data_IF_016061849502
#
_entry.id   IF_016061849502
#
_cell.length_a   1.000
_cell.length_b   1.000
_cell.length_c   1.000
_cell.angle_alpha   90.00
_cell.angle_beta   90.00
_cell.angle_gamma   90.00
#
_symmetry.space_group_name_H-M   'P 1'
#
loop_
_entity.id
_entity.type
_entity.pdbx_description
1 polymer ?
#
# COMPACT_ATOMS: atom_id res chain seq x y z
N UNK A 1 25.53 -12.19 -61.01
CA UNK A 1 25.00 -13.23 -59.84
C UNK A 1 25.90 -12.69 -58.77
N UNK A 2 25.56 -12.38 -57.59
CA UNK A 2 24.57 -12.11 -57.20
C UNK A 2 24.29 -11.61 -55.62
N UNK A 3 23.82 -10.22 -55.57
CA UNK A 3 22.91 -9.84 -54.65
C UNK A 3 23.48 -9.53 -53.18
N UNK A 4 23.81 -8.43 -53.00
CA UNK A 4 23.21 -7.73 -51.77
C UNK A 4 24.15 -7.86 -50.79
N UNK A 5 25.11 -6.89 -50.17
CA UNK A 5 25.86 -6.09 -48.95
C UNK A 5 24.10 -5.40 -49.03
N UNK A 6 23.31 -5.84 -48.28
CA UNK A 6 22.07 -5.31 -47.27
C UNK A 6 22.81 -5.08 -45.85
N UNK A 7 23.01 -3.72 -45.90
CA UNK A 7 23.08 -3.23 -45.10
C UNK A 7 22.46 -3.21 -43.67
N UNK A 8 22.68 -4.13 -42.97
CA UNK A 8 21.73 -4.05 -41.83
C UNK A 8 21.85 -3.44 -40.57
N UNK A 9 21.12 -1.90 -41.36
CA UNK A 9 21.49 -0.54 -40.30
C UNK A 9 20.37 -1.32 -39.30
N UNK A 10 21.18 -1.22 -37.65
CA UNK A 10 20.58 -1.47 -36.54
C UNK A 10 19.47 -0.15 -35.88
N UNK A 11 18.53 -0.15 -36.68
CA UNK A 11 17.74 1.33 -36.39
C UNK A 11 17.65 1.17 -34.54
N UNK A 12 18.31 2.12 -33.74
CA UNK A 12 17.85 2.05 -32.40
C UNK A 12 16.70 2.78 -32.24
N UNK A 13 15.86 2.13 -32.32
CA UNK A 13 14.32 2.97 -31.71
C UNK A 13 14.88 3.64 -30.14
N UNK A 14 14.57 5.23 -30.16
CA UNK A 14 14.82 5.81 -29.44
C UNK A 14 13.22 4.81 -28.03
N UNK A 15 14.18 4.50 -27.26
CA UNK A 15 12.67 4.53 -25.96
C UNK A 15 12.42 5.18 -25.28
N UNK A 16 10.95 5.74 -25.87
CA UNK A 16 10.11 6.82 -24.92
C UNK A 16 10.51 6.51 -23.25
N UNK A 17 11.36 6.82 -22.60
CA UNK A 17 11.24 6.64 -21.19
C UNK A 17 10.00 7.84 -20.48
N UNK A 18 9.04 6.79 -20.72
CA UNK A 18 8.38 7.53 -20.16
C UNK A 18 8.27 7.46 -18.27
N UNK A 19 8.75 8.42 -17.67
CA UNK A 19 8.71 8.50 -16.50
C UNK A 19 7.54 8.44 -15.62
N UNK A 20 7.20 7.18 -14.76
CA UNK A 20 6.03 7.47 -13.84
C UNK A 20 6.07 8.32 -12.71
N UNK A 21 4.75 9.01 -12.93
CA UNK A 21 4.95 10.16 -11.70
C UNK A 21 4.43 9.23 -10.15
N UNK A 22 5.18 9.74 -9.42
CA UNK A 22 5.10 9.56 -7.75
C UNK A 22 4.79 9.88 -7.38
N UNK A 23 4.05 9.76 -6.50
CA UNK A 23 3.31 10.85 -5.19
C UNK A 23 3.62 9.54 -3.74
N UNK A 24 4.13 10.64 -2.75
CA UNK A 24 4.46 9.81 -1.70
C UNK A 24 3.33 10.71 -0.48
N UNK A 25 2.49 9.84 -0.06
CA UNK A 25 1.67 10.32 1.34
C UNK A 25 1.84 9.66 2.03
N UNK A 26 1.77 10.37 3.47
CA UNK A 26 1.27 9.25 5.04
C UNK A 26 -0.46 9.57 5.30
N UNK A 27 -0.57 8.41 6.29
CA UNK A 27 -2.15 8.75 6.59
C UNK A 27 -1.95 7.94 7.95
N UNK A 28 -3.28 8.60 8.78
CA UNK A 28 -3.69 7.78 10.07
C UNK A 28 -4.19 5.96 9.68
N UNK A 29 -3.62 5.15 10.26
CA UNK A 29 -3.90 3.90 10.20
C UNK A 29 -4.06 3.31 11.77
N UNK A 30 -5.36 2.75 12.09
CA UNK A 30 -5.49 1.81 13.68
C UNK A 30 -4.44 0.82 13.20
N UNK A 31 -4.22 0.10 14.31
CA UNK A 31 -3.32 -0.84 14.36
C UNK A 31 -2.47 -0.82 15.70
N UNK A 32 -1.72 -2.48 16.25
CA UNK A 32 -1.80 -2.40 17.79
C UNK A 32 -0.22 -3.10 17.97
N UNK A 33 -0.02 -3.59 16.80
CA UNK A 33 1.06 -4.87 16.61
C UNK A 33 1.99 -5.15 15.00
N UNK A 34 3.20 -6.06 14.95
CA UNK A 34 3.61 -6.31 14.20
C UNK A 34 2.60 -7.01 13.30
N UNK A 35 1.49 -7.75 13.53
CA UNK A 35 0.18 -8.36 12.59
C UNK A 35 -0.35 -7.60 11.75
N UNK A 36 -0.66 -6.35 12.41
CA UNK A 36 -1.61 -5.45 11.68
C UNK A 36 -0.63 -4.56 10.43
N UNK A 37 0.47 -4.25 10.36
CA UNK A 37 1.80 -4.14 9.76
C UNK A 37 2.04 -4.81 8.65
N UNK A 38 2.16 -5.99 9.08
CA UNK A 38 2.20 -7.24 7.46
C UNK A 38 0.89 -6.86 6.71
N UNK A 39 -0.18 -6.96 7.62
CA UNK A 39 -1.52 -7.57 6.99
C UNK A 39 -1.60 -5.45 6.06
N UNK A 40 -1.68 -4.66 6.60
CA UNK A 40 -1.77 -3.24 5.92
C UNK A 40 -1.22 -3.38 4.63
N UNK A 41 0.61 -3.25 5.21
CA UNK A 41 1.48 -3.50 3.92
C UNK A 41 1.49 -4.12 2.85
N UNK A 42 1.06 -5.29 3.28
CA UNK A 42 0.39 -6.47 1.96
C UNK A 42 -0.49 -5.87 1.28
N UNK A 43 -1.19 -5.47 2.07
CA UNK A 43 -2.67 -5.25 1.33
C UNK A 43 -2.44 -4.45 0.11
N UNK A 44 -2.01 -3.01 0.96
CA UNK A 44 -1.37 -2.19 -0.06
C UNK A 44 -0.26 -1.83 -1.05
N UNK A 45 0.44 -2.77 -0.57
CA UNK A 45 1.98 -3.47 -2.05
C UNK A 45 0.87 -4.37 -2.97
N UNK A 46 -0.07 -4.62 -2.80
CA UNK A 46 -0.92 -5.52 -3.81
C UNK A 46 -1.26 -5.04 -4.68
N UNK A 47 -1.88 -3.57 -4.42
CA UNK A 47 -2.07 -2.91 -5.56
C UNK A 47 -1.20 -2.06 -6.63
N UNK A 48 -1.47 -2.99 -7.87
CA UNK A 48 -0.62 -2.27 -8.92
C UNK A 48 -0.74 -0.80 -9.39
N UNK A 49 0.42 -0.56 -9.09
CA UNK A 49 0.98 0.79 -9.02
C UNK A 49 0.98 1.40 -7.74
N UNK A 50 1.59 0.77 -6.86
CA UNK A 50 1.78 0.82 -4.99
C UNK A 50 3.46 0.50 -5.24
N UNK A 51 4.44 0.92 -4.74
CA UNK A 51 5.43 0.57 -4.99
C UNK A 51 6.06 0.88 -3.23
N UNK A 52 6.31 1.13 -2.57
CA UNK A 52 6.04 1.28 -1.10
C UNK A 52 4.84 1.62 -0.24
N UNK A 53 5.03 0.99 0.49
CA UNK A 53 3.84 0.71 2.24
C UNK A 53 5.26 0.67 2.96
N UNK A 54 4.55 1.49 4.13
CA UNK A 54 5.51 1.44 5.61
C UNK A 54 4.37 1.26 6.93
N UNK A 55 3.89 0.48 7.61
CA UNK A 55 3.34 0.94 8.99
C UNK A 55 4.27 1.57 10.17
N UNK A 56 3.96 2.35 10.79
CA UNK A 56 4.29 2.37 12.17
C UNK A 56 4.08 2.26 13.65
N UNK A 57 3.89 1.62 14.50
CA UNK A 57 3.10 0.93 15.32
C UNK A 57 3.30 1.78 15.98
N UNK A 58 4.33 2.82 16.16
CA UNK A 58 4.24 3.97 17.06
C UNK A 58 3.90 5.66 17.11
N UNK A 59 3.57 5.39 15.57
CA UNK A 59 2.72 6.74 15.29
C UNK A 59 1.65 6.40 14.77
N UNK A 60 1.43 4.94 14.39
CA UNK A 60 0.11 4.91 13.34
C UNK A 60 0.19 5.50 11.95
N UNK A 61 1.24 5.95 11.50
CA UNK A 61 1.85 6.29 10.48
C UNK A 61 1.75 5.43 9.37
N UNK A 62 0.80 5.37 7.94
CA UNK A 62 1.16 4.58 6.92
C UNK A 62 1.61 5.65 5.96
N UNK A 63 2.97 5.31 5.41
CA UNK A 63 3.61 6.19 4.53
C UNK A 63 3.90 4.37 3.12
N UNK A 64 2.97 5.71 2.08
CA UNK A 64 2.89 5.20 0.64
C UNK A 64 3.56 5.75 -0.04
N UNK A 65 4.04 5.18 -1.47
CA UNK A 65 4.68 5.68 -2.58
C UNK A 65 3.89 4.96 -3.70
N UNK A 66 3.28 5.95 -4.60
CA UNK A 66 2.30 4.84 -5.78
C UNK A 66 2.07 5.84 -6.83
N UNK A 67 1.60 5.54 -8.10
CA UNK A 67 1.61 6.01 -9.25
C UNK A 67 0.15 6.43 -9.25
N UNK A 68 0.11 7.74 -8.87
CA UNK A 68 -1.34 8.52 -9.19
C UNK A 68 -2.06 8.75 -10.44
N UNK A 69 -1.76 7.72 -11.39
CA UNK A 69 -2.81 7.30 -12.64
C UNK A 69 -3.20 6.37 -12.64
N UNK A 70 -2.72 5.37 -11.69
CA UNK A 70 -3.75 3.93 -11.45
C UNK A 70 -4.20 3.43 -10.06
N UNK A 71 -3.83 4.45 -8.79
CA UNK A 71 -4.14 4.15 -7.46
C UNK A 71 -4.41 5.72 -7.17
N UNK A 72 -5.59 5.88 -6.32
CA UNK A 72 -6.09 7.22 -5.82
C UNK A 72 -5.58 6.79 -4.34
N UNK A 73 -5.34 7.88 -3.49
CA UNK A 73 -5.26 7.88 -2.33
C UNK A 73 -6.64 7.09 -1.92
N UNK A 74 -8.03 7.59 -2.25
CA UNK A 74 -9.24 6.86 -1.58
C UNK A 74 -9.00 5.26 -1.51
N UNK A 75 -8.37 4.61 -2.98
CA UNK A 75 -8.28 3.44 -3.21
C UNK A 75 -7.14 2.93 -2.06
N UNK A 76 -6.07 3.41 -1.95
CA UNK A 76 -5.34 3.39 -0.55
C UNK A 76 -6.27 3.24 1.04
N UNK A 77 -7.12 4.05 0.99
CA UNK A 77 -7.64 3.82 2.73
C UNK A 77 -8.94 2.68 2.32
N UNK A 78 -9.49 3.02 1.33
CA UNK A 78 -10.36 1.37 1.06
C UNK A 78 -10.01 0.20 0.92
N UNK A 79 -8.40 -0.12 0.81
CA UNK A 79 -7.65 -0.83 0.94
C UNK A 79 -7.33 -1.87 2.03
N UNK A 80 -7.13 -0.67 3.18
CA UNK A 80 -6.56 -0.52 4.76
C UNK A 80 -7.55 -1.25 5.34
N UNK A 81 -9.18 -0.53 4.97
CA UNK A 81 -10.49 -0.47 6.01
C UNK A 81 -10.82 -2.08 5.28
N UNK A 82 -10.50 -2.55 4.13
CA UNK A 82 -10.87 -3.89 3.26
C UNK A 82 -10.16 -5.25 4.19
N UNK A 83 -9.28 -4.79 5.07
CA UNK A 83 -8.62 -6.26 5.41
C UNK A 83 -8.69 -5.64 7.03
N UNK A 84 -9.85 -4.83 7.44
CA UNK A 84 -9.89 -4.72 8.80
C UNK A 84 -9.26 -3.92 9.96
N UNK A 85 -8.71 -2.84 8.94
CA UNK A 85 -7.92 -1.35 9.87
C UNK A 85 -8.91 -0.46 9.05
N UNK A 86 -9.03 0.29 10.03
CA UNK A 86 -9.33 2.29 10.35
C UNK A 86 -8.49 2.80 9.63
N UNK A 87 -8.63 3.52 9.31
CA UNK A 87 -7.54 4.68 8.78
C UNK A 87 -8.31 6.45 8.98
N UNK A 88 -7.75 7.11 8.61
CA UNK A 88 -8.25 8.40 9.06
C UNK A 88 -9.56 9.02 7.90
N UNK A 89 -9.59 8.19 6.95
CA UNK A 89 -10.90 8.62 5.91
C UNK A 89 -11.97 7.75 5.82
N UNK A 90 -11.84 6.51 5.95
CA UNK A 90 -12.02 5.33 5.61
C UNK A 90 -12.35 4.03 7.09
N UNK A 91 -13.45 3.75 7.44
CA UNK A 91 -13.71 3.27 8.74
C UNK A 91 -13.57 1.80 7.89
N UNK A 92 -12.87 0.63 8.23
CA UNK A 92 -13.16 -1.08 8.01
C UNK A 92 -14.58 -1.15 8.81
N UNK A 93 -15.65 -1.86 8.13
CA UNK A 93 -16.75 -2.85 8.10
C UNK A 93 -16.92 -3.63 9.48
N UNK A 94 -17.89 -3.54 9.92
CA UNK A 94 -17.65 -4.53 11.36
C UNK A 94 -17.32 -5.88 11.02
N UNK A 95 -17.84 -6.78 9.78
CA UNK A 95 -17.55 -7.85 9.11
C UNK A 95 -16.10 -8.02 8.89
N UNK A 96 -15.18 -7.19 8.36
CA UNK A 96 -13.85 -7.30 8.01
C UNK A 96 -12.68 -6.95 9.36
N UNK A 97 -13.30 -5.93 10.40
CA UNK A 97 -12.31 -5.44 11.62
C UNK A 97 -12.63 -7.61 12.19
N UNK A 98 -14.58 -7.81 12.42
CA UNK A 98 -14.18 -9.07 12.95
C UNK A 98 -13.28 -10.45 12.67
N UNK A 99 -12.88 -10.35 11.30
CA UNK A 99 -11.95 -11.19 10.49
C UNK A 99 -10.47 -11.14 11.53
N UNK A 100 -10.26 -9.79 11.79
CA UNK A 100 -8.53 -9.56 12.01
C UNK A 100 -8.33 -10.68 13.87
N UNK A 101 -7.32 -11.09 13.91
CA UNK A 101 -6.84 -11.99 14.93
C UNK A 101 -7.23 -10.88 16.31
N UNK A 102 -7.57 -11.65 17.14
CA UNK A 102 -7.88 -11.41 18.11
C UNK A 102 -6.82 -10.31 19.23
N UNK A 103 -5.84 -9.94 18.99
CA UNK A 103 -4.88 -9.82 19.01
C UNK A 103 -5.00 -7.96 18.37
N UNK A 104 -5.36 -8.28 17.40
CA UNK A 104 -5.20 -7.06 16.32
C UNK A 104 -6.89 -6.19 16.77
N UNK A 105 -7.59 -6.55 17.40
CA UNK A 105 -8.81 -5.47 17.89
C UNK A 105 -8.47 -4.27 18.75
N UNK A 106 -8.26 -3.57 17.64
CA UNK A 106 -7.44 -1.88 18.11
C UNK A 106 -8.82 -0.97 18.66
N UNK A 107 -10.45 -2.01 18.32
CA UNK A 107 -11.14 -0.71 18.92
C UNK A 107 -11.47 -1.03 20.60
N UNK A 108 -10.86 -2.74 20.71
CA UNK A 108 -11.69 -3.14 22.45
C UNK A 108 -10.64 -2.49 23.29
N UNK A 109 -11.24 -2.15 24.15
CA UNK A 109 -10.28 -1.08 25.49
C UNK A 109 -9.42 -2.18 26.02
N UNK A 110 -9.66 -3.32 26.25
CA UNK A 110 -8.68 -4.72 26.90
C UNK A 110 -7.60 -4.61 25.71
N UNK A 111 -7.65 -4.81 24.50
CA UNK A 111 -6.70 -4.87 23.65
C UNK A 111 -6.01 -3.65 23.91
N UNK A 112 -6.73 -2.39 23.65
CA UNK A 112 -5.99 -0.91 23.82
C UNK A 112 -4.74 -1.02 24.95
N UNK A 113 -5.61 -1.05 26.06
CA UNK A 113 -4.76 -0.73 27.15
C UNK A 113 -3.56 -1.96 27.43
N UNK A 114 -3.94 -2.89 26.93
CA UNK A 114 -2.49 -4.21 27.01
C UNK A 114 -1.38 -3.53 26.07
N UNK A 115 -1.80 -2.79 25.15
CA UNK A 115 -0.56 -2.36 24.12
C UNK A 115 -0.37 -0.98 24.73
N UNK A 116 -0.49 -0.25 25.14
CA UNK A 116 -0.11 0.58 25.13
C UNK A 116 0.00 1.37 26.78
N UNK A 117 0.77 -0.20 27.83
CA UNK A 117 1.67 0.04 28.87
C UNK A 117 3.24 -0.43 28.56
N UNK A 118 3.76 1.03 28.33
CA UNK A 118 5.23 1.31 28.52
C UNK A 118 5.43 2.47 29.25
#
# INVERSE_FOLDING_TARGET
>A
MKNRFLAMLLMALPTLAFGQKKVEITFQTDGVCGMCEKRIEKALLGLDGVWTADWNQETHATFVVFNPKRVSEMDLHNTVAGVGHDTQKVKAKDEDYAKVHACCKYREEEVVSANHGG
#
